data_IF_395756510728
#
_entry.id   IF_395756510728
#
_cell.length_a   1.000
_cell.length_b   1.000
_cell.length_c   1.000
_cell.angle_alpha   90.00
_cell.angle_beta   90.00
_cell.angle_gamma   90.00
#
_symmetry.space_group_name_H-M   'P 1'
#
loop_
_entity.id
_entity.type
_entity.pdbx_description
1 polymer ?
#
# COMPACT_ATOMS: atom_id res chain seq x y z
N UNK A 1 15.96 21.69 -28.86
CA UNK A 1 15.05 20.82 -29.05
C UNK A 1 15.11 19.63 -28.79
N UNK A 2 14.47 19.36 -27.62
CA UNK A 2 15.27 18.05 -26.78
C UNK A 2 13.36 17.39 -27.11
N UNK A 3 13.45 16.18 -27.62
CA UNK A 3 11.85 15.82 -27.76
C UNK A 3 11.50 14.86 -26.40
N UNK A 4 10.96 15.08 -25.63
CA UNK A 4 10.46 14.46 -24.36
C UNK A 4 9.95 13.33 -24.83
N UNK A 5 10.27 11.83 -25.31
CA UNK A 5 9.20 10.90 -25.31
C UNK A 5 8.44 10.48 -24.03
N UNK A 6 6.80 11.33 -24.03
CA UNK A 6 5.79 10.63 -23.14
C UNK A 6 6.27 9.17 -23.85
N UNK A 7 6.22 8.18 -22.87
CA UNK A 7 5.92 6.90 -22.73
C UNK A 7 4.33 7.15 -22.08
N UNK A 8 3.20 6.55 -22.96
CA UNK A 8 2.05 6.72 -23.20
C UNK A 8 2.10 5.13 -22.60
N UNK A 9 2.14 4.36 -21.13
CA UNK A 9 2.06 3.41 -20.72
C UNK A 9 -0.22 3.61 -21.36
N UNK A 10 -0.26 2.32 -22.22
CA UNK A 10 -1.39 2.36 -22.19
C UNK A 10 -2.54 1.58 -21.13
N UNK A 11 -3.43 2.08 -21.11
CA UNK A 11 -4.12 1.54 -19.94
C UNK A 11 -4.54 -0.03 -20.51
N UNK A 12 -4.74 -0.57 -19.34
CA UNK A 12 -4.66 -2.38 -19.62
C UNK A 12 -6.54 -1.96 -20.35
N UNK A 13 -6.61 -2.79 -21.45
CA UNK A 13 -8.26 -2.73 -21.86
C UNK A 13 -9.25 -2.84 -20.80
N UNK A 14 -8.73 -3.86 -19.73
CA UNK A 14 -9.66 -4.35 -18.57
C UNK A 14 -9.90 -3.31 -17.70
N UNK A 15 -8.95 -2.23 -17.23
CA UNK A 15 -9.18 -1.53 -16.15
C UNK A 15 -9.63 -0.33 -17.28
N UNK A 16 -9.82 -0.16 -18.48
CA UNK A 16 -10.58 1.19 -18.73
C UNK A 16 -12.38 0.38 -19.14
N UNK A 17 -12.41 -0.92 -19.28
CA UNK A 17 -13.76 -1.55 -18.88
C UNK A 17 -14.52 -1.33 -18.00
N UNK A 18 -13.36 -1.90 -16.75
CA UNK A 18 -14.20 -1.43 -15.54
C UNK A 18 -14.56 -0.06 -14.76
N UNK A 19 -13.48 0.88 -15.59
CA UNK A 19 -14.02 2.27 -15.48
C UNK A 19 -15.33 2.87 -16.08
N UNK A 20 -15.56 1.87 -17.83
CA UNK A 20 -16.85 2.33 -18.30
C UNK A 20 -18.26 1.54 -17.36
N UNK A 21 -17.37 0.39 -16.83
CA UNK A 21 -18.57 -0.44 -16.29
C UNK A 21 -18.97 0.73 -14.91
N UNK A 22 -18.24 0.86 -14.00
CA UNK A 22 -18.81 1.86 -13.10
C UNK A 22 -19.36 3.32 -13.39
N UNK A 23 -19.27 3.58 -14.57
CA UNK A 23 -19.94 4.89 -15.18
C UNK A 23 -21.32 4.71 -15.44
N UNK A 24 -21.63 3.44 -16.38
CA UNK A 24 -22.43 2.53 -16.62
C UNK A 24 -23.58 2.43 -15.48
N UNK A 25 -23.02 2.76 -13.98
CA UNK A 25 -24.15 2.28 -13.28
C UNK A 25 -24.03 3.41 -12.22
N UNK A 26 -24.53 4.68 -12.53
CA UNK A 26 -23.88 5.54 -11.51
C UNK A 26 -25.14 5.77 -10.00
N UNK A 27 -25.67 4.76 -9.95
CA UNK A 27 -26.45 4.68 -8.64
C UNK A 27 -25.94 3.85 -7.69
N UNK A 28 -24.66 3.75 -8.32
CA UNK A 28 -23.33 2.51 -6.97
C UNK A 28 -24.04 1.15 -6.57
N UNK A 29 -25.27 0.66 -7.06
CA UNK A 29 -26.23 -0.55 -6.33
C UNK A 29 -25.36 -1.43 -7.44
N UNK A 30 -24.72 -1.54 -8.51
CA UNK A 30 -24.24 -2.82 -9.40
C UNK A 30 -23.16 -3.25 -8.67
N UNK A 31 -22.80 -4.16 -8.84
CA UNK A 31 -20.78 -4.72 -8.56
C UNK A 31 -20.23 -3.84 -8.58
N UNK A 32 -18.85 -3.47 -8.60
CA UNK A 32 -17.79 -2.84 -9.08
C UNK A 32 -18.18 -1.40 -9.66
N UNK A 33 -19.14 -0.55 -8.76
CA UNK A 33 -19.94 0.48 -8.85
C UNK A 33 -19.98 1.71 -8.05
N UNK A 34 -20.13 2.83 -8.28
CA UNK A 34 -20.39 3.80 -7.23
C UNK A 34 -20.82 5.11 -7.97
N UNK A 35 -21.49 6.00 -6.93
CA UNK A 35 -21.84 7.35 -6.64
C UNK A 35 -21.24 8.40 -7.09
N UNK A 36 -20.96 8.95 -8.19
CA UNK A 36 -19.90 9.86 -8.65
C UNK A 36 -20.43 11.38 -8.32
N UNK A 37 -21.87 11.17 -7.83
CA UNK A 37 -22.57 12.72 -7.57
C UNK A 37 -22.15 12.80 -5.49
N UNK A 38 -21.52 12.05 -5.35
CA UNK A 38 -21.14 11.90 -3.46
C UNK A 38 -20.43 13.34 -3.49
N UNK A 39 -19.47 13.56 -4.53
CA UNK A 39 -18.61 14.85 -4.38
C UNK A 39 -19.28 16.47 -4.82
N UNK A 40 -19.85 16.58 -4.31
CA UNK A 40 -20.99 18.27 -5.05
C UNK A 40 -19.81 18.81 -4.54
N UNK A 41 -19.59 18.92 -3.07
CA UNK A 41 -19.43 20.45 -2.87
C UNK A 41 -17.76 19.75 -1.80
N UNK A 42 -16.78 21.22 -1.86
CA UNK A 42 -15.38 21.12 -1.05
C UNK A 42 -15.64 20.78 0.40
N UNK A 43 -16.97 21.62 0.54
CA UNK A 43 -17.22 21.33 2.46
C UNK A 43 -17.70 19.54 2.79
N UNK A 44 -18.54 18.91 1.96
CA UNK A 44 -18.71 17.59 2.09
C UNK A 44 -17.59 16.49 2.07
N UNK A 45 -16.96 16.82 0.31
CA UNK A 45 -15.72 16.37 0.56
C UNK A 45 -14.68 16.45 1.15
N UNK A 46 -14.39 16.99 2.16
CA UNK A 46 -13.65 17.45 3.35
C UNK A 46 -14.09 16.26 4.45
N UNK A 47 -15.38 16.22 4.84
CA UNK A 47 -15.50 15.47 6.42
C UNK A 47 -15.94 14.46 5.48
N UNK A 48 -15.49 13.50 4.41
CA UNK A 48 -15.86 12.28 3.80
C UNK A 48 -14.29 11.61 4.60
N UNK A 49 -14.15 10.49 5.01
CA UNK A 49 -12.76 9.67 5.78
C UNK A 49 -11.66 9.66 4.66
N UNK A 50 -10.59 9.32 4.94
CA UNK A 50 -9.53 8.79 4.28
C UNK A 50 -9.76 6.84 3.53
N UNK A 51 -9.70 6.74 2.43
CA UNK A 51 -9.29 5.15 2.37
C UNK A 51 -8.42 5.07 2.29
N UNK A 52 -7.87 4.14 3.04
CA UNK A 52 -6.33 2.98 2.90
C UNK A 52 -6.73 1.40 2.35
N UNK A 53 -5.72 1.52 1.23
CA UNK A 53 -6.13 -0.25 1.01
C UNK A 53 -5.10 -1.02 0.72
N UNK A 54 -4.81 -2.48 1.41
CA UNK A 54 -3.66 -3.66 0.73
C UNK A 54 -3.95 -4.67 0.30
N UNK A 55 -3.19 -5.24 0.20
CA UNK A 55 -3.72 -6.91 -0.14
C UNK A 55 -4.02 -7.77 0.88
N UNK A 56 -3.68 -7.18 2.33
CA UNK A 56 -3.78 -7.75 3.33
C UNK A 56 -3.54 -7.08 4.34
N UNK A 57 -3.30 -7.34 5.37
CA UNK A 57 -3.04 -6.90 6.63
C UNK A 57 -1.73 -6.11 7.00
N UNK A 58 -1.10 -6.02 6.28
CA UNK A 58 0.63 -5.61 6.14
C UNK A 58 0.06 -3.89 5.72
N UNK A 59 -0.58 -3.16 4.84
CA UNK A 59 -1.18 -2.21 5.14
C UNK A 59 -1.41 -1.36 6.69
N UNK A 60 -1.86 -2.16 7.34
CA UNK A 60 -1.73 -1.31 9.03
C UNK A 60 -0.53 -0.48 9.29
N UNK A 61 0.55 -1.05 8.94
CA UNK A 61 1.42 -0.32 9.03
C UNK A 61 1.82 1.11 8.94
N UNK A 62 1.04 1.18 7.10
CA UNK A 62 0.75 2.72 6.87
C UNK A 62 -0.25 3.49 8.18
N UNK A 63 -1.54 2.59 8.01
CA UNK A 63 -2.51 2.67 8.96
C UNK A 63 -2.16 3.77 10.55
N UNK A 64 -1.00 2.58 11.26
CA UNK A 64 -0.19 2.99 12.04
C UNK A 64 0.56 4.58 12.02
N UNK A 65 1.15 4.57 10.96
CA UNK A 65 1.84 5.70 10.93
C UNK A 65 0.99 6.99 10.84
N UNK A 66 -0.34 6.79 10.04
CA UNK A 66 -1.29 7.96 9.58
C UNK A 66 -1.86 8.26 11.18
N UNK A 67 -2.51 7.33 11.97
CA UNK A 67 -2.73 7.79 13.45
C UNK A 67 -1.76 7.96 14.13
N UNK A 68 -0.60 8.11 14.01
CA UNK A 68 0.79 8.19 15.10
C UNK A 68 1.11 9.43 14.60
N UNK A 69 1.50 10.00 13.46
CA UNK A 69 2.32 10.94 12.90
C UNK A 69 2.29 12.19 13.08
N UNK A 70 3.22 12.71 14.24
CA UNK A 70 3.49 14.22 14.32
C UNK A 70 4.70 14.90 13.67
N UNK A 71 4.30 15.50 12.57
CA UNK A 71 5.05 16.00 11.51
C UNK A 71 5.01 17.89 11.06
N UNK A 72 3.85 17.98 11.48
CA UNK A 72 3.78 19.10 10.83
C UNK A 72 2.67 19.77 12.14
N UNK A 73 2.55 20.94 12.25
CA UNK A 73 2.11 22.24 12.65
C UNK A 73 0.52 22.07 12.45
N UNK A 74 -0.78 21.28 13.23
CA UNK A 74 -2.30 21.00 12.64
C UNK A 74 -2.68 22.73 12.59
N UNK A 75 -1.95 23.59 12.95
CA UNK A 75 -2.71 24.96 12.68
C UNK A 75 -1.82 26.02 11.58
N UNK A 76 -0.68 25.49 11.71
CA UNK A 76 -0.30 26.53 10.35
C UNK A 76 0.45 25.61 8.84
N UNK A 77 0.21 24.41 9.51
CA UNK A 77 0.62 23.31 8.28
C UNK A 77 1.91 23.21 7.91
N UNK A 78 2.80 24.02 8.84
CA UNK A 78 4.27 23.95 8.79
C UNK A 78 5.01 22.90 9.25
N UNK A 79 6.54 22.09 8.56
CA UNK A 79 7.13 21.45 9.49
C UNK A 79 7.22 21.53 11.10
N UNK A 80 7.46 20.45 11.47
CA UNK A 80 7.24 20.41 12.94
C UNK A 80 6.22 20.11 13.69
N UNK A 81 6.55 18.71 14.66
CA UNK A 81 5.55 18.56 15.65
C UNK A 81 5.22 19.66 16.53
N UNK A 82 3.64 19.46 16.98
CA UNK A 82 3.00 20.52 18.04
C UNK A 82 2.11 19.70 19.30
N UNK A 83 2.75 18.21 19.18
CA UNK A 83 2.15 17.24 19.99
C UNK A 83 0.98 16.81 20.16
N UNK A 84 0.14 17.00 18.77
CA UNK A 84 -0.88 16.49 18.23
C UNK A 84 -0.49 15.52 17.27
N UNK A 85 -1.27 14.51 17.24
CA UNK A 85 -1.12 13.77 15.50
C UNK A 85 -2.26 14.29 14.41
N UNK A 86 -1.44 14.61 13.23
CA UNK A 86 -1.59 15.39 12.08
C UNK A 86 -2.96 14.80 11.87
N UNK A 87 -3.63 13.57 11.73
CA UNK A 87 -4.81 13.28 11.49
C UNK A 87 -5.74 13.14 12.41
N UNK A 88 -5.77 13.72 13.83
CA UNK A 88 -6.01 13.68 14.88
C UNK A 88 -8.24 13.73 14.53
N UNK A 89 -8.42 14.71 13.72
CA UNK A 89 -9.40 15.13 13.75
C UNK A 89 -10.11 13.79 12.24
N UNK A 90 -9.22 13.78 11.20
CA UNK A 90 -9.77 12.58 10.20
C UNK A 90 -10.20 11.27 10.76
N UNK A 91 -10.73 10.13 9.82
CA UNK A 91 -10.90 9.01 10.24
C UNK A 91 -10.72 8.57 8.65
N UNK A 92 -10.32 7.03 9.28
CA UNK A 92 -10.25 5.87 8.13
C UNK A 92 -10.96 4.81 7.90
N UNK A 93 -10.94 4.38 6.26
CA UNK A 93 -11.67 3.28 6.22
C UNK A 93 -10.48 2.31 5.17
N UNK A 94 -9.84 1.15 6.68
CA UNK A 94 -8.99 0.25 5.72
C UNK A 94 -9.60 -0.69 5.11
N UNK A 95 -9.27 -0.87 4.15
CA UNK A 95 -10.00 -2.21 3.28
C UNK A 95 -8.33 -3.41 2.97
N UNK A 96 -8.38 -4.38 3.29
CA UNK A 96 -7.60 -5.74 3.09
C UNK A 96 -8.30 -6.61 2.32
N UNK A 97 -7.43 -6.56 1.07
CA UNK A 97 -8.16 -7.48 -0.20
C UNK A 97 -7.59 -9.03 -0.01
N UNK A 98 -7.80 -9.17 1.11
CA UNK A 98 -6.90 -10.74 2.21
C UNK A 98 -7.64 -11.67 1.16
N UNK A 99 -8.56 -12.13 0.50
CA UNK A 99 -8.52 -13.06 -0.02
C UNK A 99 -7.74 -13.59 -1.61
N UNK A 100 -7.62 -11.96 -1.94
CA UNK A 100 -6.76 -12.09 -3.08
C UNK A 100 -4.81 -12.11 -2.63
N UNK A 101 -4.81 -12.15 -1.21
CA UNK A 101 -3.54 -11.82 -1.15
C UNK A 101 -2.70 -13.21 -1.28
N UNK A 102 -1.58 -13.07 -1.46
CA UNK A 102 -0.80 -12.05 -2.46
C UNK A 102 0.09 -11.15 -3.54
N UNK A 103 -0.72 -10.13 -3.72
CA UNK A 103 -0.24 -9.76 -4.86
C UNK A 103 0.59 -9.87 -6.05
N UNK A 104 1.92 -9.62 -4.89
CA UNK A 104 3.24 -10.26 -5.50
C UNK A 104 3.27 -11.53 -6.38
N UNK A 105 2.43 -12.49 -6.00
CA UNK A 105 2.88 -13.35 -6.86
C UNK A 105 1.77 -13.41 -8.28
N UNK A 106 1.02 -12.80 -8.65
CA UNK A 106 0.03 -12.27 -9.76
C UNK A 106 1.22 -12.15 -11.01
N UNK A 107 2.00 -11.20 -10.83
CA UNK A 107 3.18 -11.34 -12.01
C UNK A 107 3.66 -12.54 -12.76
N UNK A 108 4.27 -13.08 -11.74
CA UNK A 108 4.93 -14.78 -11.51
C UNK A 108 4.51 -15.91 -12.35
N UNK A 109 3.10 -15.57 -12.09
CA UNK A 109 2.67 -16.47 -13.02
C UNK A 109 1.55 -15.93 -14.74
N UNK A 110 2.15 -14.85 -14.95
CA UNK A 110 1.69 -13.55 -16.02
C UNK A 110 0.01 -13.19 -15.84
N UNK A 111 -0.55 -12.69 -14.60
CA UNK A 111 -1.74 -12.81 -14.80
C UNK A 111 -1.61 -11.03 -14.23
N UNK A 112 -1.06 -10.08 -14.19
CA UNK A 112 -0.59 -8.91 -14.41
C UNK A 112 -1.71 -7.89 -14.62
N UNK A 113 -2.60 -8.03 -15.49
CA UNK A 113 -3.85 -7.42 -15.75
C UNK A 113 -4.89 -7.94 -15.26
N UNK A 114 -5.17 -8.90 -14.69
CA UNK A 114 -5.55 -9.62 -13.46
C UNK A 114 -5.69 -8.93 -12.35
N UNK A 115 -4.45 -8.61 -11.81
CA UNK A 115 -3.52 -7.84 -10.81
C UNK A 115 -4.44 -6.37 -10.91
N UNK A 116 -4.05 -5.78 -11.94
CA UNK A 116 -4.50 -4.05 -11.99
C UNK A 116 -5.99 -4.19 -12.30
N UNK A 117 -6.52 -4.85 -12.87
CA UNK A 117 -8.15 -5.11 -12.30
C UNK A 117 -8.65 -5.13 -10.83
N UNK A 118 -8.02 -5.95 -10.57
CA UNK A 118 -8.55 -6.34 -8.71
C UNK A 118 -7.99 -4.83 -7.61
N UNK A 119 -6.86 -3.99 -8.18
CA UNK A 119 -6.34 -2.88 -7.84
C UNK A 119 -7.13 -1.68 -7.72
N UNK A 120 -8.15 -1.64 -9.39
CA UNK A 120 -8.92 -0.91 -9.28
C UNK A 120 -10.53 -1.00 -9.09
N UNK A 121 -10.76 -2.65 -8.51
CA UNK A 121 -11.65 -2.83 -7.55
C UNK A 121 -11.66 -2.88 -6.18
N UNK A 122 -10.58 -2.72 -5.91
CA UNK A 122 -10.07 -2.29 -4.19
C UNK A 122 -10.30 -0.17 -4.33
N UNK A 123 -10.29 0.65 -5.36
CA UNK A 123 -10.58 1.69 -5.35
C UNK A 123 -11.73 1.90 -5.39
N UNK A 124 -13.00 1.45 -6.37
CA UNK A 124 -14.00 1.26 -6.70
C UNK A 124 -14.39 0.94 -5.35
N UNK A 125 -14.25 -0.05 -3.85
CA UNK A 125 -14.95 -0.27 -2.99
C UNK A 125 -14.98 0.90 -1.99
N UNK A 126 -13.64 0.90 -2.36
CA UNK A 126 -13.27 3.04 -0.89
C UNK A 126 -14.13 3.81 -1.35
N UNK A 127 -14.38 4.13 -2.94
CA UNK A 127 -15.41 5.07 -3.05
C UNK A 127 -16.68 4.56 -2.95
N UNK A 128 -17.54 3.68 -3.46
CA UNK A 128 -18.47 3.39 -3.26
C UNK A 128 -19.36 2.88 -1.87
N UNK A 129 -20.26 2.85 -1.57
CA UNK A 129 -21.26 2.61 -0.23
C UNK A 129 -21.17 1.03 0.05
N UNK A 130 -21.00 0.37 -1.04
CA UNK A 130 -21.35 -1.08 -1.08
C UNK A 130 -20.91 -2.03 -0.36
N UNK A 131 -21.02 -2.99 0.74
CA UNK A 131 -20.11 -3.58 1.26
C UNK A 131 -21.60 -4.84 1.56
N UNK A 132 -20.41 -6.21 2.44
CA UNK A 132 -21.07 -6.93 2.86
C UNK A 132 -21.23 -7.03 4.09
N UNK A 133 -22.62 -7.45 5.42
CA UNK A 133 -22.16 -7.94 6.65
C UNK A 133 -21.92 -9.55 7.08
N UNK A 134 -21.05 -9.79 7.42
CA UNK A 134 -20.89 -11.10 7.83
C UNK A 134 -21.49 -12.50 7.07
N UNK A 135 -22.99 -12.47 8.22
CA UNK A 135 -23.47 -13.16 7.82
C UNK A 135 -25.25 -12.57 6.91
N UNK A 136 -24.75 -11.40 5.96
CA UNK A 136 -25.91 -10.95 5.28
C UNK A 136 -25.88 -11.45 4.27
N UNK A 137 -27.01 -11.98 3.63
CA UNK A 137 -27.55 -12.57 2.48
C UNK A 137 -27.32 -11.72 1.19
N UNK A 138 -27.79 -10.07 1.72
CA UNK A 138 -27.48 -9.14 0.56
C UNK A 138 -26.54 -8.13 0.95
N UNK A 139 -26.58 -7.15 0.04
CA UNK A 139 -25.31 -6.31 0.42
C UNK A 139 -25.96 -5.08 1.20
N UNK A 140 -25.08 -4.20 1.63
CA UNK A 140 -25.44 -2.92 2.51
C UNK A 140 -24.77 -1.82 1.56
N UNK A 141 -25.11 -0.69 2.12
CA UNK A 141 -25.14 0.51 1.01
C UNK A 141 -24.67 1.86 2.13
N UNK A 142 -24.26 1.93 3.65
CA UNK A 142 -23.90 2.72 4.57
C UNK A 142 -22.97 3.07 4.63
N UNK A 143 -21.86 2.38 4.26
CA UNK A 143 -20.54 2.83 3.57
C UNK A 143 -20.32 4.06 3.32
N UNK A 144 -19.94 5.25 4.30
CA UNK A 144 -19.63 6.56 3.19
C UNK A 144 -18.21 5.80 2.16
N UNK A 145 -18.47 7.14 0.79
CA UNK A 145 -17.01 7.23 0.02
C UNK A 145 -16.32 7.55 0.93
N UNK A 146 -14.81 8.04 0.37
CA UNK A 146 -13.68 8.52 0.45
C UNK A 146 -13.06 9.96 -0.28
N UNK A 147 -12.37 10.96 0.33
CA UNK A 147 -11.97 12.01 -0.01
C UNK A 147 -10.58 11.93 -0.34
N UNK A 148 -9.89 10.66 -0.39
CA UNK A 148 -8.81 10.08 -0.54
C UNK A 148 -8.36 8.93 -0.51
N UNK A 149 -7.73 8.51 -1.10
CA UNK A 149 -7.15 6.66 -1.42
C UNK A 149 -5.60 6.73 -1.40
N UNK A 150 -5.58 6.28 0.18
CA UNK A 150 -3.69 5.58 0.28
C UNK A 150 -3.78 4.49 -0.18
N UNK A 151 -2.64 4.15 -1.32
CA UNK A 151 -2.28 2.70 -1.50
C UNK A 151 -1.07 2.27 -0.97
N UNK A 152 -1.74 1.84 -0.04
CA UNK A 152 -0.60 1.32 1.57
C UNK A 152 0.49 0.03 0.38
N UNK A 153 0.04 -0.95 -0.39
CA UNK A 153 0.87 -1.88 -0.86
C UNK A 153 1.31 -1.49 -1.87
N UNK A 154 2.84 -1.76 -2.02
CA UNK A 154 3.46 -1.89 -2.67
C UNK A 154 3.62 -2.19 -3.96
N UNK A 155 3.55 -3.58 -3.77
CA UNK A 155 2.98 -3.77 -5.40
C UNK A 155 1.42 -3.30 -6.25
N UNK A 156 0.42 -3.47 -5.54
CA UNK A 156 -0.71 -2.41 -5.92
C UNK A 156 0.28 -1.11 -6.54
N UNK A 157 0.75 -0.32 -5.77
CA UNK A 157 1.48 0.68 -5.85
C UNK A 157 2.11 0.45 -7.50
N UNK A 158 2.68 -0.28 -7.69
CA UNK A 158 3.84 -0.55 -8.36
C UNK A 158 3.12 -0.84 -9.94
N UNK A 159 2.05 -1.43 -9.92
CA UNK A 159 1.03 -2.00 -11.00
C UNK A 159 -0.03 -1.36 -11.46
N UNK A 160 -0.85 -0.33 -10.22
CA UNK A 160 -2.50 0.08 -10.55
C UNK A 160 -2.35 1.57 -9.85
N UNK A 161 -1.48 2.47 -9.48
CA UNK A 161 -1.56 3.44 -8.89
C UNK A 161 -2.02 4.53 -10.38
N UNK A 162 -1.36 4.29 -11.71
CA UNK A 162 -1.91 4.98 -12.78
C UNK A 162 -3.28 4.63 -13.20
N UNK A 163 -3.78 3.51 -12.98
CA UNK A 163 -4.82 3.43 -13.80
C UNK A 163 -5.80 4.03 -12.61
N UNK A 164 -5.86 3.65 -11.22
CA UNK A 164 -6.45 4.62 -10.19
C UNK A 164 -6.57 5.95 -10.94
N UNK A 165 -5.45 6.41 -10.98
CA UNK A 165 -5.09 8.08 -11.43
C UNK A 165 -6.34 8.51 -12.34
N UNK A 166 -6.31 7.27 -13.47
CA UNK A 166 -6.58 7.68 -15.00
C UNK A 166 -8.02 7.53 -14.69
N UNK A 167 -8.85 6.82 -14.01
CA UNK A 167 -9.96 6.43 -13.66
C UNK A 167 -10.26 7.44 -13.04
N UNK A 168 -9.71 8.25 -11.81
CA UNK A 168 -10.66 9.10 -10.91
C UNK A 168 -10.50 10.66 -12.04
N UNK A 169 -9.82 10.68 -12.66
CA UNK A 169 -9.72 11.73 -13.82
C UNK A 169 -11.04 11.61 -14.73
N UNK A 170 -11.35 10.26 -15.27
CA UNK A 170 -12.12 9.98 -15.98
C UNK A 170 -13.95 9.69 -15.65
N UNK A 171 -13.42 9.47 -14.23
CA UNK A 171 -15.03 10.17 -13.06
C UNK A 171 -15.32 11.32 -12.93
N UNK A 172 -14.40 12.02 -13.21
CA UNK A 172 -14.11 13.70 -12.16
C UNK A 172 -14.06 14.08 -11.06
N UNK A 173 -13.74 13.38 -10.56
CA UNK A 173 -14.23 13.26 -8.68
C UNK A 173 -12.89 13.91 -8.28
N UNK A 174 -13.19 14.68 -7.16
CA UNK A 174 -12.29 15.22 -6.88
C UNK A 174 -11.01 14.45 -5.56
N UNK A 175 -10.90 13.03 -5.69
CA UNK A 175 -10.43 12.10 -4.87
C UNK A 175 -8.82 12.24 -5.42
N UNK A 176 -7.99 12.10 -4.15
CA UNK A 176 -6.77 12.36 -4.22
C UNK A 176 -6.28 10.92 -3.73
N UNK A 177 -4.95 10.46 -4.41
CA UNK A 177 -4.64 9.25 -4.98
C UNK A 177 -3.29 9.42 -4.92
N UNK A 178 -2.89 8.87 -3.24
CA UNK A 178 -1.51 8.89 -2.56
C UNK A 178 -0.90 7.21 -3.00
N UNK A 179 0.35 7.03 -4.02
CA UNK A 179 1.01 5.75 -3.33
C UNK A 179 2.34 5.27 -2.78
N UNK A 180 2.59 4.47 -1.90
CA UNK A 180 3.48 4.44 -0.61
C UNK A 180 4.87 4.55 -1.68
N UNK A 181 4.87 3.72 -2.79
CA UNK A 181 6.45 3.95 -3.34
C UNK A 181 6.72 5.79 -3.74
N UNK A 182 6.16 6.30 -4.54
CA UNK A 182 6.15 7.32 -4.91
C UNK A 182 6.96 8.52 -3.58
N UNK A 183 5.81 8.26 -2.71
CA UNK A 183 6.26 8.64 -0.93
C UNK A 183 7.25 8.19 -0.44
N UNK A 184 7.72 7.08 -0.44
CA UNK A 184 9.01 6.30 -0.21
C UNK A 184 10.48 6.81 -0.76
N UNK A 185 10.35 7.19 -2.38
CA UNK A 185 10.98 8.13 -3.18
C UNK A 185 11.54 9.58 -2.87
N UNK A 186 10.17 10.15 -2.31
CA UNK A 186 10.15 11.40 -1.34
C UNK A 186 11.25 11.17 -0.22
N UNK A 187 10.77 9.93 0.30
CA UNK A 187 11.29 9.49 1.75
C UNK A 187 13.32 9.51 1.85
N UNK A 188 13.24 8.78 0.02
CA UNK A 188 15.30 8.92 0.17
C UNK A 188 15.57 10.46 -0.26
N UNK A 189 14.62 11.22 -0.55
CA UNK A 189 15.30 12.43 -1.31
C UNK A 189 15.50 13.33 0.07
N UNK A 190 14.58 13.10 1.29
CA UNK A 190 14.30 13.64 2.20
C UNK A 190 15.25 12.98 3.56
N UNK A 191 15.69 12.25 3.32
CA UNK A 191 16.63 11.51 4.00
C UNK A 191 18.32 12.21 3.49
N UNK A 192 18.55 12.95 2.64
CA UNK A 192 19.66 13.55 2.40
C UNK A 192 20.85 12.43 2.73
N UNK A 193 20.91 11.59 2.30
CA UNK A 193 21.74 10.26 2.58
C UNK A 193 22.71 10.35 0.92
N UNK A 194 24.33 10.28 1.10
CA UNK A 194 24.94 10.35 -0.34
C UNK A 194 25.22 9.56 -0.52
N UNK A 195 25.28 8.19 0.36
CA UNK A 195 25.77 6.35 -0.16
C UNK A 195 24.48 5.86 -1.40
N UNK A 196 25.20 4.47 -1.40
CA UNK A 196 24.32 3.84 -2.39
C UNK A 196 23.04 3.64 -1.64
N UNK A 197 21.96 3.40 -2.71
CA UNK A 197 20.56 3.15 -2.65
C UNK A 197 19.88 1.74 -2.50
N UNK A 198 19.90 0.69 -1.43
CA UNK A 198 19.15 -0.70 -1.60
C UNK A 198 17.44 -0.56 -1.61
N UNK A 199 16.99 -1.08 -2.05
CA UNK A 199 15.53 -1.94 -1.95
C UNK A 199 15.14 -3.09 -1.66
N UNK A 200 15.06 -3.42 -0.44
CA UNK A 200 14.47 -4.45 -0.29
C UNK A 200 12.68 -4.81 -0.31
N UNK A 201 12.52 -5.37 -1.28
CA UNK A 201 10.36 -5.66 -1.42
C UNK A 201 10.10 -6.68 -1.65
N UNK A 202 9.00 -6.78 -2.35
CA UNK A 202 8.43 -8.36 -2.36
C UNK A 202 9.17 -8.29 -3.91
N UNK A 203 9.08 -9.79 -4.13
CA UNK A 203 9.62 -10.37 -5.66
C UNK A 203 9.00 -9.67 -6.91
N UNK A 204 7.54 -9.34 -6.60
CA UNK A 204 6.28 -8.83 -7.69
C UNK A 204 7.00 -7.04 -7.33
N UNK A 205 7.09 -6.06 -6.32
CA UNK A 205 7.58 -5.24 -6.44
C UNK A 205 8.94 -4.45 -6.97
N UNK A 206 9.48 -5.84 -6.80
CA UNK A 206 11.39 -5.49 -7.72
C UNK A 206 10.81 -5.76 -8.96
N UNK A 207 10.02 -6.80 -9.82
CA UNK A 207 10.08 -6.94 -11.00
C UNK A 207 9.46 -6.13 -11.88
N UNK A 208 8.96 -4.93 -11.66
CA UNK A 208 8.05 -3.95 -11.62
C UNK A 208 9.25 -3.03 -12.17
N UNK A 209 10.17 -2.93 -11.42
CA UNK A 209 11.63 -1.75 -11.36
C UNK A 209 10.56 -0.56 -11.18
N UNK A 210 9.92 -0.51 -10.08
CA UNK A 210 9.15 0.70 -10.23
C UNK A 210 9.98 1.61 -9.06
N UNK A 211 10.60 1.35 -7.61
CA UNK A 211 11.45 1.46 -6.68
C UNK A 211 12.58 2.73 -7.90
N UNK A 212 13.81 1.85 -8.52
CA UNK A 212 15.12 2.31 -9.07
C UNK A 212 14.33 3.65 -9.98
N UNK A 213 13.22 3.11 -10.63
CA UNK A 213 12.82 4.59 -11.73
C UNK A 213 12.30 5.59 -11.00
N UNK A 214 11.53 5.23 -9.83
CA UNK A 214 10.67 6.49 -9.19
C UNK A 214 11.72 7.48 -8.43
N UNK A 215 12.58 6.72 -7.88
CA UNK A 215 13.83 7.39 -7.16
C UNK A 215 14.81 8.24 -7.80
N UNK A 216 15.12 7.42 -9.18
CA UNK A 216 16.02 8.38 -10.40
C UNK A 216 15.10 9.58 -10.35
N UNK A 217 13.67 9.51 -10.80
CA UNK A 217 13.22 10.44 -11.51
C UNK A 217 12.91 11.67 -10.25
N UNK A 218 12.59 11.31 -8.96
CA UNK A 218 11.95 11.93 -7.84
C UNK A 218 13.53 12.82 -7.61
N UNK A 219 14.93 12.31 -7.31
CA UNK A 219 16.15 13.02 -7.34
C UNK A 219 16.60 13.66 -8.45
N UNK A 220 16.29 13.59 -9.67
CA UNK A 220 16.54 14.02 -10.58
C UNK A 220 15.84 15.51 -10.58
N UNK A 221 14.15 15.26 -10.57
CA UNK A 221 13.28 16.16 -10.63
C UNK A 221 13.74 17.57 -9.73
N UNK A 222 14.43 16.85 -8.46
CA UNK A 222 15.06 17.75 -7.06
C UNK A 222 16.40 18.39 -7.69
N UNK A 223 17.39 17.96 -8.92
CA UNK A 223 18.20 18.70 -8.98
C UNK A 223 19.83 17.76 -8.38
N UNK A 224 19.35 16.60 -8.01
CA UNK A 224 20.45 15.79 -7.32
C UNK A 224 20.70 14.34 -7.77
N UNK A 225 21.82 14.41 -7.58
CA UNK A 225 22.62 13.58 -8.08
C UNK A 225 22.07 12.03 -7.98
N UNK A 226 22.05 11.04 -8.77
CA UNK A 226 21.39 9.59 -8.65
C UNK A 226 22.08 9.01 -8.27
N UNK A 227 22.56 8.33 -6.61
CA UNK A 227 23.18 7.48 -6.59
C UNK A 227 23.32 5.97 -7.25
N UNK A 228 24.54 5.28 -7.17
CA UNK A 228 23.77 3.41 -7.75
C UNK A 228 22.49 2.70 -6.72
N UNK A 229 21.68 2.07 -7.45
CA UNK A 229 20.47 1.68 -6.75
C UNK A 229 20.51 0.08 -7.17
N UNK A 230 20.54 -0.93 -6.25
CA UNK A 230 20.41 -2.23 -6.01
C UNK A 230 18.77 -2.24 -5.72
N UNK A 231 18.21 -3.94 -5.79
CA UNK A 231 17.45 -4.39 -4.88
C UNK A 231 17.02 -5.10 -5.20
N UNK A 232 16.99 -5.80 -4.38
CA UNK A 232 16.10 -7.60 -3.84
C UNK A 232 15.02 -7.75 -3.53
N UNK A 233 14.33 -8.76 -4.06
CA UNK A 233 13.26 -9.12 -3.57
C UNK A 233 13.03 -10.29 -3.15
N UNK A 234 12.04 -10.27 -2.27
CA UNK A 234 12.02 -11.25 -1.30
C UNK A 234 10.78 -12.03 -1.24
N UNK A 235 10.40 -13.61 -1.45
CA UNK A 235 9.31 -14.02 -1.76
C UNK A 235 8.93 -14.69 -0.54
N UNK A 236 9.82 -14.37 0.66
CA UNK A 236 9.74 -15.30 2.11
C UNK A 236 8.99 -14.39 3.23
N UNK A 237 10.21 -13.33 3.03
CA UNK A 237 10.23 -12.26 4.64
C UNK A 237 9.25 -11.81 4.76
N UNK A 238 8.56 -11.29 4.03
CA UNK A 238 6.69 -10.67 4.66
C UNK A 238 6.00 -12.18 5.17
N UNK A 239 5.67 -12.66 5.04
CA UNK A 239 5.00 -13.77 5.45
C UNK A 239 6.05 -14.67 6.46
N UNK A 240 7.19 -14.69 6.56
CA UNK A 240 7.95 -14.96 8.11
C UNK A 240 7.39 -14.19 8.98
N UNK A 241 7.67 -12.89 8.58
CA UNK A 241 7.31 -11.35 10.17
C UNK A 241 5.63 -11.76 10.21
N UNK A 242 4.77 -11.93 9.30
CA UNK A 242 3.61 -12.42 9.39
C UNK A 242 3.09 -13.58 10.40
N UNK A 243 4.70 -15.06 10.40
CA UNK A 243 4.39 -15.90 11.17
C UNK A 243 3.58 -16.96 10.57
N UNK A 244 3.88 -16.75 9.19
CA UNK A 244 2.60 -18.03 8.23
C UNK A 244 3.86 -19.24 8.57
N UNK A 245 3.44 -20.21 8.64
CA UNK A 245 3.48 -21.58 8.95
C UNK A 245 5.04 -22.01 7.95
N UNK A 246 4.82 -21.50 6.54
CA UNK A 246 5.11 -21.91 5.40
C UNK A 246 6.63 -21.77 5.29
N UNK A 247 6.76 -20.77 6.29
CA UNK A 247 8.46 -19.99 6.21
C UNK A 247 9.12 -20.51 8.38
N UNK A 248 9.13 -21.39 7.75
CA UNK A 248 9.29 -21.99 9.39
C UNK A 248 10.64 -21.22 10.03
N UNK A 249 11.74 -20.25 9.57
CA UNK A 249 13.16 -20.11 9.93
C UNK A 249 12.49 -18.67 10.60
N UNK A 250 13.53 -18.37 11.12
CA UNK A 250 13.49 -16.89 12.01
C UNK A 250 13.37 -15.66 11.37
N UNK A 251 12.74 -14.65 11.49
CA UNK A 251 12.61 -13.71 11.01
C UNK A 251 14.55 -13.08 10.66
N UNK A 252 15.13 -13.21 11.61
CA UNK A 252 16.52 -12.78 11.89
C UNK A 252 17.48 -13.82 10.28
N UNK A 253 16.91 -14.98 10.11
CA UNK A 253 17.43 -15.87 9.31
C UNK A 253 17.28 -15.24 7.58
N UNK A 254 15.97 -15.01 7.43
CA UNK A 254 15.35 -14.36 6.16
C UNK A 254 16.05 -12.89 6.09
N UNK A 255 15.83 -11.88 6.94
CA UNK A 255 16.15 -11.01 7.08
C UNK A 255 17.88 -10.94 6.47
N UNK A 256 18.91 -11.87 6.96
CA UNK A 256 20.26 -11.95 6.86
C UNK A 256 20.84 -12.54 5.47
N UNK A 257 19.47 -13.32 4.74
CA UNK A 257 19.31 -13.89 3.50
C UNK A 257 19.16 -12.64 2.65
N UNK A 258 18.30 -11.85 3.22
CA UNK A 258 17.86 -10.93 1.81
C UNK A 258 18.92 -9.77 2.33
N UNK A 259 19.58 -9.22 2.69
CA UNK A 259 20.25 -8.88 3.00
C UNK A 259 21.65 -8.94 2.74
N UNK A 260 22.24 -10.00 2.74
CA UNK A 260 23.53 -10.49 1.49
C UNK A 260 23.01 -10.12 0.37
N UNK A 261 21.75 -10.84 -0.39
CA UNK A 261 21.70 -10.55 -1.52
C UNK A 261 21.76 -9.29 -1.70
N UNK A 262 20.92 -8.64 -1.48
CA UNK A 262 21.00 -7.09 -1.99
C UNK A 262 22.42 -6.51 -1.34
N UNK A 263 23.19 -6.71 -0.72
CA UNK A 263 24.17 -6.57 -0.70
C UNK A 263 25.59 -6.89 -1.68
N UNK A 264 25.11 -8.08 -2.31
CA UNK A 264 26.05 -8.83 -3.75
C UNK A 264 25.34 -7.90 -5.18
N UNK A 265 23.82 -7.76 -4.71
CA UNK A 265 23.46 -7.59 -6.00
C UNK A 265 24.06 -5.17 -6.35
N UNK A 266 24.01 -4.96 -5.17
CA UNK A 266 25.24 -3.53 -4.75
C UNK A 266 26.07 -3.64 -5.10
N UNK A 267 26.97 -4.57 -4.77
CA UNK A 267 28.57 -4.75 -5.38
C UNK A 267 28.59 -5.09 -7.06
N UNK A 268 27.69 -5.72 -7.49
CA UNK A 268 27.19 -5.43 -9.41
C UNK A 268 27.28 -3.96 -9.47
N UNK A 269 26.70 -3.06 -9.26
CA UNK A 269 26.70 -1.79 -9.63
C UNK A 269 28.54 -1.13 -9.61
N UNK A 270 28.96 -1.75 -9.29
CA UNK A 270 30.50 -1.11 -9.01
C UNK A 270 30.46 0.56 -8.79
N UNK A 271 29.73 0.93 -7.72
CA UNK A 271 29.42 1.97 -7.02
C UNK A 271 31.29 2.09 -5.93
N UNK A 272 31.39 3.52 -6.08
CA UNK A 272 32.38 3.83 -4.93
C UNK A 272 32.05 3.68 -3.66
N UNK A 273 30.61 4.99 -3.60
CA UNK A 273 30.26 4.84 -2.30
C UNK A 273 29.59 3.81 -1.95
N UNK A 274 29.35 3.13 -0.41
CA UNK A 274 28.98 2.52 0.33
C UNK A 274 27.39 2.45 0.17
N UNK A 275 26.66 1.50 -0.02
CA UNK A 275 25.41 1.07 0.61
C UNK A 275 24.70 1.64 2.19
N UNK A 276 24.00 2.71 1.88
CA UNK A 276 23.85 3.54 3.09
C UNK A 276 22.40 3.71 3.01
N UNK A 277 21.46 3.78 2.27
CA UNK A 277 19.93 4.22 2.62
C UNK A 277 19.47 3.16 1.95
N UNK A 278 18.62 2.40 3.05
CA UNK A 278 17.79 1.26 2.96
C UNK A 278 16.24 1.45 2.84
N UNK A 279 15.38 1.50 1.68
CA UNK A 279 13.92 1.51 2.01
C UNK A 279 13.37 0.15 1.79
N UNK A 280 12.03 0.24 3.10
CA UNK A 280 11.89 -0.80 3.39
C UNK A 280 10.57 -1.02 2.78
N UNK A 281 10.71 -1.53 1.08
CA UNK A 281 9.88 -1.75 0.12
C UNK A 281 8.59 -2.46 0.45
N UNK A 282 8.30 -2.98 1.31
CA UNK A 282 7.26 -3.56 1.74
C UNK A 282 6.26 -3.35 3.22
N UNK A 283 5.16 -3.60 2.95
CA UNK A 283 4.05 -3.05 4.42
C UNK A 283 4.52 -3.75 5.70
N UNK A 284 5.61 -4.71 5.80
CA UNK A 284 5.69 -5.24 6.76
C UNK A 284 6.86 -5.11 7.19
N UNK A 285 7.85 -5.01 6.49
CA UNK A 285 9.80 -5.03 7.13
C UNK A 285 9.84 -3.75 7.59
N UNK A 286 9.18 -2.39 7.94
CA UNK A 286 8.88 -1.54 8.83
C UNK A 286 9.02 -2.45 9.84
N UNK A 287 8.24 -3.35 9.99
CA UNK A 287 8.23 -4.25 11.82
C UNK A 287 9.29 -5.15 11.87
N UNK A 288 10.08 -5.57 11.27
CA UNK A 288 11.94 -6.10 11.29
C UNK A 288 12.96 -5.11 11.39
N UNK A 289 12.38 -3.74 11.06
CA UNK A 289 14.04 -3.07 10.90
C UNK A 289 15.13 -3.10 12.03
N UNK A 290 14.69 -4.03 12.82
CA UNK A 290 15.95 -4.27 13.68
C UNK A 290 16.51 -5.38 13.39
N UNK A 291 15.84 -6.38 13.28
CA UNK A 291 16.45 -7.72 12.44
C UNK A 291 17.21 -7.63 10.96
N UNK A 292 16.57 -6.37 9.72
CA UNK A 292 17.38 -6.23 8.99
C UNK A 292 18.53 -5.26 9.58
N UNK A 293 18.40 -4.59 10.55
CA UNK A 293 19.51 -3.56 10.93
C UNK A 293 20.71 -4.86 11.14
N UNK A 294 20.52 -5.47 12.31
CA UNK A 294 21.42 -6.31 12.52
C UNK A 294 22.09 -6.95 11.54
N UNK A 295 21.21 -7.39 10.52
CA UNK A 295 21.57 -8.58 9.57
C UNK A 295 22.81 -7.80 8.64
N UNK A 296 22.53 -6.40 8.54
CA UNK A 296 23.88 -5.63 7.60
C UNK A 296 25.23 -5.49 8.89
N UNK A 297 24.69 -5.34 9.87
CA UNK A 297 26.10 -5.43 11.04
C UNK A 297 26.64 -6.30 11.11
N UNK A 298 26.15 -7.59 10.78
CA UNK A 298 26.21 -9.11 10.93
C UNK A 298 27.03 -9.38 9.44
N UNK A 299 26.46 -8.81 8.58
CA UNK A 299 27.19 -8.78 6.95
C UNK A 299 28.94 -7.95 7.48
N UNK A 300 28.80 -7.13 8.18
CA UNK A 300 29.81 -6.23 8.07
C UNK A 300 30.71 -6.53 8.89
N UNK A 301 30.77 -7.58 9.46
CA UNK A 301 31.83 -8.59 9.83
C UNK A 301 32.78 -9.70 8.96
N UNK A 302 32.14 -9.74 7.81
CA UNK A 302 32.66 -10.44 6.83
C UNK A 302 33.31 -9.05 6.10
N UNK A 303 34.87 -9.90 5.82
CA UNK A 303 35.86 -8.54 5.32
C UNK A 303 35.60 -8.38 3.56
N UNK A 304 35.06 -9.09 2.95
CA UNK A 304 34.61 -9.38 1.51
C UNK A 304 33.07 -7.94 1.01
N UNK A 305 32.47 -7.85 2.27
CA UNK A 305 30.88 -7.00 2.51
C UNK A 305 31.30 -5.92 3.63
N UNK A 306 32.41 -5.87 4.30
CA UNK A 306 32.32 -4.69 5.57
C UNK A 306 32.36 -3.16 4.67
N UNK A 307 32.94 -3.19 3.55
CA UNK A 307 33.04 -1.51 3.23
C UNK A 307 32.11 -1.46 1.73
N UNK A 308 31.44 -2.42 1.56
CA UNK A 308 30.28 -2.28 0.59
C UNK A 308 28.76 -1.65 1.47
N UNK A 309 28.99 -1.84 2.65
CA UNK A 309 28.00 -1.09 3.74
C UNK A 309 28.23 -0.45 4.36
N UNK A 310 28.32 0.76 4.52
CA UNK A 310 27.57 2.03 5.69
C UNK A 310 27.25 1.22 7.29
N UNK A 311 28.47 2.19 7.74
CA UNK A 311 28.70 2.15 9.06
C UNK A 311 27.22 2.53 9.82
N UNK A 312 26.99 3.37 9.50
CA UNK A 312 25.97 4.00 10.02
C UNK A 312 24.82 3.74 8.75
N UNK A 313 23.63 3.85 8.48
CA UNK A 313 22.90 3.12 7.66
C UNK A 313 21.30 4.15 7.94
N UNK A 314 20.84 4.39 7.46
CA UNK A 314 19.14 5.32 6.84
C UNK A 314 18.33 4.24 6.44
N UNK A 315 17.10 4.34 7.48
CA UNK A 315 16.36 3.04 6.89
C UNK A 315 15.26 4.25 6.04
N UNK A 316 14.81 4.30 5.15
CA UNK A 316 13.43 4.80 4.58
C UNK A 316 12.19 3.92 4.86
N UNK A 317 11.43 4.41 5.38
CA UNK A 317 10.37 3.57 5.90
C UNK A 317 8.81 4.25 5.07
N UNK A 318 8.71 3.88 4.00
CA UNK A 318 7.49 4.09 3.00
C UNK A 318 6.43 4.33 3.85
N UNK A 319 5.95 4.03 4.88
CA UNK A 319 4.66 4.06 5.68
C UNK A 319 4.68 5.55 5.80
N UNK A 320 5.21 6.10 7.06
CA UNK A 320 5.80 7.21 7.44
C UNK A 320 5.76 8.14 6.13
N UNK A 321 6.69 7.90 5.36
CA UNK A 321 6.94 8.95 3.75
C UNK A 321 5.24 9.16 3.39
N UNK A 322 4.65 8.14 3.35
CA UNK A 322 3.17 8.11 2.97
C UNK A 322 1.99 8.87 3.79
N UNK A 323 2.37 8.95 5.12
CA UNK A 323 1.88 9.94 6.03
C UNK A 323 1.93 10.75 5.50
N UNK A 324 2.91 11.87 5.70
CA UNK A 324 3.52 13.55 5.29
C UNK A 324 3.09 13.63 4.26
N UNK A 325 2.89 12.31 2.88
CA UNK A 325 2.51 13.32 1.22
C UNK A 325 1.00 13.33 1.72
N UNK A 326 -0.04 12.09 2.41
CA UNK A 326 -1.23 12.71 2.62
C UNK A 326 -1.74 13.90 2.99
N UNK A 327 -0.38 14.60 4.42
CA UNK A 327 -0.66 15.71 4.52
C UNK A 327 -0.76 16.66 3.75
N UNK A 328 0.19 16.71 3.23
CA UNK A 328 0.78 17.74 2.19
C UNK A 328 -0.22 18.02 0.94
N UNK A 329 -1.01 16.43 0.38
CA UNK A 329 -1.78 16.65 -0.87
C UNK A 329 -3.14 16.88 0.13
N UNK A 330 -3.78 16.70 1.24
CA UNK A 330 -4.74 17.10 2.05
C UNK A 330 -4.78 18.73 2.21
N UNK A 331 -3.54 19.32 2.83
CA UNK A 331 -3.22 20.34 3.01
C UNK A 331 -3.64 21.43 1.75
N UNK A 332 -2.86 20.89 0.40
CA UNK A 332 -2.66 21.52 -0.44
C UNK A 332 -4.22 21.90 -1.46
N UNK A 333 -4.91 20.51 -1.61
CA UNK A 333 -6.64 20.48 -1.75
C UNK A 333 -7.34 20.85 -0.89
N UNK A 334 -7.16 21.83 0.34
CA UNK A 334 -7.65 22.25 1.07
C UNK A 334 -8.75 21.39 2.42
N UNK A 335 -8.59 20.06 1.51
CA UNK A 335 -9.22 19.25 2.56
C UNK A 335 -9.15 18.02 3.76
N UNK A 336 -8.22 18.84 4.65
CA UNK A 336 -7.86 18.67 5.93
C UNK A 336 -9.15 19.23 6.48
N UNK A 337 -9.71 18.03 7.69
CA UNK A 337 -10.54 18.56 8.82
C UNK A 337 -9.96 19.53 9.65
N UNK A 338 -10.64 20.93 9.61
CA UNK A 338 -10.06 21.76 10.93
C UNK A 338 -10.53 21.19 12.26
N UNK A 339 -10.21 21.97 12.96
CA UNK A 339 -9.78 21.19 14.78
C UNK A 339 -11.59 21.89 15.42
N UNK A 340 -12.48 22.09 14.79
CA UNK A 340 -14.23 22.10 14.95
C UNK A 340 -14.95 21.33 14.13
N UNK A 341 -14.07 20.61 13.32
CA UNK A 341 -14.80 19.97 12.16
C UNK A 341 -15.04 18.42 12.38
N UNK A 342 -15.69 17.90 11.77
CA UNK A 342 -16.29 16.35 12.67
C UNK A 342 -15.96 15.52 11.28
N UNK A 343 -15.24 14.29 10.74
CA UNK A 343 -15.93 13.06 10.25
C UNK A 343 -17.25 13.07 9.36
N UNK A 344 -17.30 12.50 8.67
CA UNK A 344 -18.84 12.02 8.49
C UNK A 344 -18.50 10.92 8.93
N UNK A 345 -17.62 10.04 9.49
CA UNK A 345 -18.00 8.97 10.65
C UNK A 345 -17.69 9.24 11.69
N UNK A 346 -18.15 8.70 12.95
CA UNK A 346 -17.17 8.35 14.19
C UNK A 346 -16.07 7.99 14.67
N UNK A 347 -15.96 7.19 13.98
CA UNK A 347 -15.00 6.10 14.10
C UNK A 347 -14.02 5.59 13.22
N UNK A 348 -13.08 5.13 13.19
CA UNK A 348 -12.27 4.44 11.74
C UNK A 348 -12.78 3.02 11.34
N UNK A 349 -13.47 2.69 10.07
CA UNK A 349 -14.11 1.74 9.81
C UNK A 349 -12.99 0.75 9.01
N UNK A 350 -12.81 -0.66 9.12
CA UNK A 350 -12.18 -1.62 8.83
C UNK A 350 -13.18 -2.64 7.83
N UNK A 351 -12.28 -2.93 6.74
CA UNK A 351 -13.01 -3.85 5.48
C UNK A 351 -11.90 -5.17 5.33
N UNK A 352 -12.22 -6.63 5.21
CA UNK A 352 -11.77 -7.32 4.35
C UNK A 352 -12.23 -8.21 3.51
N UNK A 353 -11.54 -8.18 2.47
CA UNK A 353 -12.49 -8.96 1.28
C UNK A 353 -11.86 -10.79 1.78
N UNK A 354 -13.45 -11.35 2.01
CA UNK A 354 -13.54 -13.22 2.22
C UNK A 354 -13.70 -13.52 0.55
N UNK A 355 -13.47 -14.97 0.54
CA UNK A 355 -14.19 -15.74 -0.43
C UNK A 355 -15.51 -15.65 -0.42
N UNK A 356 -16.54 -15.75 -1.48
CA UNK A 356 -17.47 -15.87 -1.66
C UNK A 356 -18.07 -17.61 -1.39
N UNK A 357 -18.26 -18.01 -0.59
CA UNK A 357 -18.30 -19.55 -0.52
C UNK A 357 -19.81 -20.13 -1.12
N UNK A 358 -21.20 -19.17 -1.20
CA UNK A 358 -22.42 -18.81 -1.37
C UNK A 358 -22.26 -19.38 -3.34
N UNK A 359 -21.75 -18.79 -3.85
CA UNK A 359 -21.22 -18.51 -5.39
C UNK A 359 -20.83 -19.83 -6.11
N UNK A 360 -21.87 -19.66 -6.87
CA UNK A 360 -21.27 -20.87 -7.85
C UNK A 360 -20.29 -20.62 -8.81
N UNK A 361 -19.50 -22.16 -8.78
CA UNK A 361 -17.69 -21.85 -9.46
C UNK A 361 -16.70 -21.24 -8.84
N UNK A 362 -17.29 -20.45 -7.69
CA UNK A 362 -15.53 -20.16 -6.30
C UNK A 362 -15.47 -21.29 -5.77
N UNK A 363 -13.84 -21.41 -5.99
CA UNK A 363 -13.34 -22.17 -5.37
C UNK A 363 -12.60 -22.14 -4.39
N UNK A 364 -12.58 -23.28 -2.97
CA UNK A 364 -12.03 -22.89 -2.06
C UNK A 364 -10.70 -24.25 -1.61
N UNK A 365 -9.91 -24.00 -1.11
CA UNK A 365 -9.22 -24.81 -0.42
C UNK A 365 -9.45 -25.21 0.98
N UNK A 366 -9.35 -26.21 1.83
CA UNK A 366 -9.49 -27.07 2.87
C UNK A 366 -9.69 -26.22 3.75
N UNK A 367 -8.74 -25.17 4.26
CA UNK A 367 -8.96 -23.84 4.82
C UNK A 367 -9.95 -23.04 4.68
N UNK A 368 -10.80 -22.98 4.04
CA UNK A 368 -11.72 -21.58 3.48
C UNK A 368 -11.46 -21.00 2.40
N UNK A 369 -9.85 -20.59 2.35
CA UNK A 369 -9.54 -19.87 1.33
C UNK A 369 -9.72 -20.13 0.17
N UNK A 370 -9.88 -19.08 -0.93
CA UNK A 370 -9.48 -19.29 -2.44
C UNK A 370 -8.77 -19.90 -2.75
N UNK A 371 -9.11 -20.91 -3.62
CA UNK A 371 -7.81 -22.20 -4.07
C UNK A 371 -6.66 -21.85 -4.91
N UNK A 372 -5.32 -22.29 -4.52
CA UNK A 372 -5.04 -21.19 -5.24
C UNK A 372 -4.62 -21.59 -6.99
N UNK A 373 -5.17 -22.71 -7.32
CA UNK A 373 -4.90 -22.87 -8.82
C UNK A 373 -6.17 -21.93 -9.39
N UNK A 374 -7.48 -21.89 -8.43
CA UNK A 374 -8.69 -20.78 -8.78
C UNK A 374 -8.26 -19.27 -8.84
N UNK A 375 -7.55 -18.73 -7.51
CA UNK A 375 -6.99 -17.79 -7.60
C UNK A 375 -6.36 -16.80 -8.79
N UNK A 376 -5.13 -18.15 -9.07
CA UNK A 376 -3.99 -17.59 -9.85
C UNK A 376 -4.67 -18.08 -11.37
N UNK A 377 -5.64 -18.27 -11.68
CA UNK A 377 -6.25 -18.63 -13.13
C UNK A 377 -6.80 -17.63 -13.81
N UNK A 378 -7.63 -16.93 -12.35
CA UNK A 378 -9.10 -15.94 -12.98
C UNK A 378 -8.04 -15.29 -14.21
N UNK A 379 -8.81 -14.40 -15.07
CA UNK A 379 -9.32 -13.87 -16.14
C UNK A 379 -9.82 -12.36 -15.45
N UNK A 380 -9.31 -11.33 -16.12
CA UNK A 380 -10.15 -9.96 -16.37
C UNK A 380 -11.23 -10.29 -17.14
N UNK A 381 -12.21 -9.27 -16.84
CA UNK A 381 -13.06 -8.75 -17.87
C UNK A 381 -14.45 -9.24 -17.02
N UNK A 382 -14.66 -9.93 -15.84
CA UNK A 382 -16.02 -10.06 -14.96
C UNK A 382 -16.14 -9.66 -14.60
N UNK A 383 -17.24 -8.33 -14.86
CA UNK A 383 -17.20 -7.03 -14.33
C UNK A 383 -18.80 -7.18 -13.37
N UNK A 384 -19.92 -8.17 -13.91
CA UNK A 384 -20.68 -8.52 -12.77
C UNK A 384 -21.08 -9.59 -11.87
N UNK A 385 -19.58 -10.04 -12.09
CA UNK A 385 -19.16 -11.56 -10.98
C UNK A 385 -18.05 -10.96 -9.66
N UNK A 386 -18.87 -11.23 -8.57
CA UNK A 386 -17.88 -11.40 -6.96
C UNK A 386 -17.88 -12.41 -6.51
N UNK A 387 -16.17 -12.88 -6.73
CA UNK A 387 -16.20 -14.50 -5.99
C UNK A 387 -15.34 -14.23 -5.06
N UNK A 388 -15.17 -12.86 -4.55
CA UNK A 388 -15.40 -11.99 -2.90
C UNK A 388 -15.63 -11.88 -2.29
N UNK A 389 -16.33 -11.30 -1.20
CA UNK A 389 -17.16 -10.50 -0.36
C UNK A 389 -16.43 -9.92 0.29
N UNK A 390 -16.47 -7.81 0.39
CA UNK A 390 -16.06 -7.41 1.58
C UNK A 390 -16.69 -6.79 2.54
N UNK A 391 -16.40 -7.30 4.16
CA UNK A 391 -17.20 -7.52 5.18
C UNK A 391 -16.39 -6.94 6.01
N UNK A 392 -17.29 -5.77 6.91
CA UNK A 392 -16.01 -6.21 8.34
C UNK A 392 -15.69 -6.71 8.89
N UNK A 393 -13.91 -5.78 8.71
CA UNK A 393 -13.39 -7.14 9.98
C UNK A 393 -13.58 -7.11 11.34
N UNK A 394 -13.26 -8.19 11.55
CA UNK A 394 -13.68 -8.32 13.07
C UNK A 394 -12.56 -9.38 13.39
N UNK A 395 -12.48 -9.45 15.16
CA UNK A 395 -11.23 -10.16 15.51
C UNK A 395 -10.55 -11.22 14.79
N UNK A 396 -11.87 -12.29 14.82
CA UNK A 396 -11.74 -13.66 14.38
C UNK A 396 -11.36 -13.69 12.99
N UNK A 397 -11.56 -12.55 11.84
CA UNK A 397 -11.27 -12.42 10.30
C UNK A 397 -9.99 -12.15 10.33
N UNK A 398 -9.03 -12.24 11.68
CA UNK A 398 -7.60 -11.63 11.26
C UNK A 398 -6.96 -12.79 12.27
N UNK A 399 -5.78 -13.63 11.16
CA UNK A 399 -5.18 -14.62 12.02
C UNK A 399 -4.32 -14.44 13.05
N UNK A 400 -4.48 -16.12 14.15
CA UNK A 400 -3.78 -15.32 15.27
C UNK A 400 -2.21 -14.70 15.77
N UNK A 401 -1.43 -14.96 14.62
CA UNK A 401 -0.28 -14.88 14.54
C UNK A 401 -0.13 -12.84 14.04
N UNK A 402 -1.19 -13.34 13.33
CA UNK A 402 -1.43 -11.67 12.34
C UNK A 402 -1.85 -10.74 13.80
N UNK A 403 -3.30 -11.26 14.25
CA UNK A 403 -3.40 -10.47 15.19
C UNK A 403 -2.45 -9.76 16.80
N UNK A 404 -1.84 -10.79 17.28
CA UNK A 404 -0.52 -10.82 18.58
C UNK A 404 0.37 -9.79 17.43
N UNK A 405 0.68 -10.04 16.53
CA UNK A 405 1.51 -8.62 15.73
C UNK A 405 0.72 -7.16 16.00
N UNK A 406 -0.11 -7.09 15.08
CA UNK A 406 -0.94 -5.68 15.20
C UNK A 406 -1.04 -5.64 16.71
N UNK A 407 -1.75 -6.26 17.32
CA UNK A 407 -1.37 -5.92 19.30
C UNK A 407 -0.45 -4.95 19.50
N UNK A 408 0.79 -5.87 19.23
CA UNK A 408 2.18 -5.34 19.58
C UNK A 408 2.74 -4.43 19.54
N UNK A 409 2.37 -4.57 17.70
CA UNK A 409 3.68 -3.61 17.08
C UNK A 409 3.02 -2.04 16.17
N UNK A 410 1.31 -1.69 16.36
CA UNK A 410 0.81 -1.38 15.94
C UNK A 410 -0.21 -1.14 17.08
N UNK A 411 0.18 -0.27 18.03
CA UNK A 411 -1.03 -0.34 19.32
C UNK A 411 -2.06 0.94 18.90
N UNK A 412 -2.05 1.50 17.90
CA UNK A 412 -3.36 2.86 17.78
C UNK A 412 -4.06 2.05 16.57
N UNK A 413 -3.85 1.39 15.91
CA UNK A 413 -4.46 0.60 15.05
C UNK A 413 -5.39 -0.76 16.01
N UNK A 414 -4.72 -1.29 16.75
CA UNK A 414 -5.13 -2.33 17.41
C UNK A 414 -6.30 -1.46 18.43
N UNK A 415 -5.92 -0.08 19.08
CA UNK A 415 -6.93 0.13 19.96
C UNK A 415 -8.20 0.96 19.01
N UNK A 416 -7.84 1.13 17.62
CA UNK A 416 -9.33 1.24 16.82
C UNK A 416 -9.67 0.43 16.93
N UNK A 417 -9.61 -1.24 16.17
CA UNK A 417 -9.93 -2.19 16.22
C UNK A 417 -11.09 -2.48 17.24
N UNK A 418 -11.00 -2.51 18.29
CA UNK A 418 -11.54 -2.71 19.33
C UNK A 418 -12.20 -1.63 20.14
N UNK A 419 -12.56 -1.04 19.71
CA UNK A 419 -13.54 -0.05 19.87
C UNK A 419 -14.82 -0.07 19.23
#
# INVERSE_FOLDING_TARGET
MKILAWLLFATSTHAADLVSHASAHPDGRAVFSFDASAWQSTDETRRMPVGVFDSGIGGLTVLESLLTLDAFHNDTLQPGADGTPDFAQERFIYFGDQANMPYGNYPAVNRTDYLRELIVKDAIFLLGRRFWSAEGKEPQFTKPPVKAIVIACNTATAYGLEDIRKAVAAWKIPVIVVGVVEAGARGVLESQAEGGIGVLATSGTCASGVYPRTITQTLGLAGKSVPAIAQQGSPTLAGAIEGDSAFPESVSAYALKEARALAEAYRGTKAAAPLQTIVLGCTHYPLAKNEIDAAFDELRKDAALRDLIAEKRVFVNPAEATARELFRELAKAKLRLKADEHCSIEQHQFYFSVPRVDETGVQLSADGSLDKDYKYSRAPGHLDFEDTKNVPLTPDLIPANSAKLVRERLPAVWKSLNR
#
